data_IF_879370015966
#
_entry.id   IF_879370015966
#
_cell.length_a   1.000
_cell.length_b   1.000
_cell.length_c   1.000
_cell.angle_alpha   90.00
_cell.angle_beta   90.00
_cell.angle_gamma   90.00
#
_symmetry.space_group_name_H-M   'P 1'
#
loop_
_entity.id
_entity.type
_entity.pdbx_description
1 polymer ?
#
# COMPACT_ATOMS: atom_id res chain seq x y z
N UNK A 1 35.65 -25.50 36.76
CA UNK A 1 36.20 -25.29 35.32
C UNK A 1 37.68 -25.33 35.03
N UNK A 2 38.17 -26.04 34.38
CA UNK A 2 39.62 -26.41 34.11
C UNK A 2 40.54 -25.56 33.16
N UNK A 3 41.76 -25.39 33.18
CA UNK A 3 42.50 -24.42 32.67
C UNK A 3 42.18 -24.89 31.20
N UNK A 4 41.76 -25.83 30.59
CA UNK A 4 42.10 -26.37 29.18
C UNK A 4 40.43 -25.72 29.12
N UNK A 5 39.34 -25.64 29.67
CA UNK A 5 37.64 -25.14 29.56
C UNK A 5 37.68 -23.43 29.35
N UNK A 6 38.51 -23.35 30.28
CA UNK A 6 39.16 -21.80 30.11
C UNK A 6 39.75 -21.44 29.02
N UNK A 7 40.58 -22.07 28.55
CA UNK A 7 41.27 -21.81 27.08
C UNK A 7 40.43 -22.10 25.65
N UNK A 8 39.20 -23.14 26.02
CA UNK A 8 38.39 -23.23 24.94
C UNK A 8 37.49 -22.40 24.51
N UNK A 9 37.16 -22.03 25.72
CA UNK A 9 36.03 -20.43 25.76
C UNK A 9 36.59 -19.16 25.33
N UNK A 10 38.10 -18.91 25.89
CA UNK A 10 38.70 -17.88 24.99
C UNK A 10 39.20 -17.97 24.10
N UNK A 11 39.25 -18.89 22.82
CA UNK A 11 39.40 -19.30 21.96
C UNK A 11 37.81 -18.95 21.17
N UNK A 12 37.37 -19.16 21.44
CA UNK A 12 35.64 -18.83 20.48
C UNK A 12 35.39 -17.36 21.06
N UNK A 13 35.78 -16.88 22.36
CA UNK A 13 35.65 -15.48 22.62
C UNK A 13 36.24 -14.55 21.63
N UNK A 14 37.95 -14.81 21.42
CA UNK A 14 38.75 -14.50 20.41
C UNK A 14 38.09 -14.63 18.91
N UNK A 15 38.10 -15.22 18.37
CA UNK A 15 37.09 -15.88 17.39
C UNK A 15 36.09 -14.83 17.05
N UNK A 16 35.44 -13.44 17.90
CA UNK A 16 34.35 -12.68 17.91
C UNK A 16 34.60 -11.80 17.52
N UNK A 17 35.73 -11.42 17.82
CA UNK A 17 36.22 -9.82 17.89
C UNK A 17 36.93 -9.63 15.98
N UNK A 18 36.16 -10.49 15.16
CA UNK A 18 36.94 -10.03 13.86
C UNK A 18 36.02 -10.33 13.07
N UNK A 19 34.58 -9.85 13.54
CA UNK A 19 33.51 -10.24 12.47
C UNK A 19 32.91 -8.86 12.56
N UNK A 20 32.78 -8.91 11.10
CA UNK A 20 32.08 -7.47 10.64
C UNK A 20 30.40 -7.37 10.80
N UNK A 21 30.11 -6.31 10.79
CA UNK A 21 28.75 -6.56 11.26
C UNK A 21 27.34 -6.89 10.07
N UNK A 22 28.34 -7.66 8.59
CA UNK A 22 27.48 -8.34 7.77
C UNK A 22 27.54 -9.72 7.74
N UNK A 23 28.74 -9.99 8.41
CA UNK A 23 29.24 -11.17 9.19
C UNK A 23 28.71 -11.82 9.87
N UNK A 24 28.31 -10.86 10.90
CA UNK A 24 27.29 -11.45 12.20
C UNK A 24 25.91 -11.29 11.61
N UNK A 25 25.25 -10.41 10.66
CA UNK A 25 24.27 -9.93 9.99
C UNK A 25 24.22 -11.75 8.98
N UNK A 26 25.59 -12.11 8.95
CA UNK A 26 25.25 -13.22 7.69
C UNK A 26 24.86 -14.28 8.63
N UNK A 27 25.33 -14.60 9.78
CA UNK A 27 25.52 -15.35 10.30
C UNK A 27 24.32 -15.72 11.52
N UNK A 28 23.74 -14.57 11.97
CA UNK A 28 22.36 -14.31 12.98
C UNK A 28 21.34 -14.76 11.41
N UNK A 29 21.06 -14.38 10.45
CA UNK A 29 20.49 -14.42 9.34
C UNK A 29 20.08 -15.84 8.84
N UNK A 30 21.62 -16.36 8.69
CA UNK A 30 21.88 -17.27 7.42
C UNK A 30 21.85 -16.50 5.69
N UNK A 31 22.16 -17.56 4.88
CA UNK A 31 21.90 -17.02 3.76
C UNK A 31 20.59 -17.34 3.43
N UNK A 32 19.83 -16.28 3.34
CA UNK A 32 18.64 -16.26 3.58
C UNK A 32 18.28 -15.71 1.92
N UNK A 33 18.40 -17.06 1.21
CA UNK A 33 17.50 -16.88 -0.28
C UNK A 33 16.29 -16.92 0.63
N UNK A 34 15.84 -15.18 1.04
CA UNK A 34 14.42 -15.80 1.66
C UNK A 34 13.51 -15.63 0.73
N UNK A 35 12.67 -16.95 0.43
CA UNK A 35 11.97 -17.31 -0.51
C UNK A 35 10.68 -17.96 0.74
N UNK A 36 9.57 -18.41 -0.39
CA UNK A 36 7.95 -18.63 0.16
C UNK A 36 8.19 -19.53 0.99
N UNK A 37 9.28 -20.76 1.02
CA UNK A 37 9.32 -21.90 1.55
C UNK A 37 10.28 -21.80 3.02
N UNK A 38 10.81 -20.90 2.80
CA UNK A 38 11.91 -20.18 4.49
C UNK A 38 11.21 -19.83 5.97
N UNK A 39 9.63 -19.39 4.78
CA UNK A 39 8.51 -18.40 5.81
C UNK A 39 7.44 -19.59 6.15
N UNK A 40 7.08 -20.37 5.63
CA UNK A 40 6.30 -21.58 5.94
C UNK A 40 7.04 -22.45 6.97
N UNK A 41 8.18 -22.77 7.05
CA UNK A 41 8.97 -23.29 8.01
C UNK A 41 9.52 -22.64 9.25
N UNK A 42 9.12 -21.45 8.77
CA UNK A 42 9.48 -20.40 10.01
C UNK A 42 8.13 -20.17 11.00
N UNK A 43 7.37 -20.00 10.07
CA UNK A 43 5.69 -19.70 10.54
C UNK A 43 5.84 -21.53 11.29
N UNK A 44 5.74 -22.38 10.71
CA UNK A 44 5.73 -24.01 11.71
C UNK A 44 6.76 -24.02 12.72
N UNK A 45 7.23 -23.75 12.79
CA UNK A 45 8.64 -23.82 14.01
C UNK A 45 8.02 -22.49 15.15
N UNK A 46 7.59 -21.53 14.67
CA UNK A 46 6.82 -20.43 15.87
C UNK A 46 5.50 -21.62 16.62
N UNK A 47 4.39 -22.59 15.27
CA UNK A 47 3.63 -22.65 15.76
C UNK A 47 3.59 -24.15 17.02
N UNK A 48 5.03 -24.97 16.90
CA UNK A 48 5.36 -26.09 16.92
C UNK A 48 4.96 -27.07 16.43
N UNK A 49 4.10 -26.97 15.42
CA UNK A 49 3.24 -28.21 14.56
C UNK A 49 4.20 -29.14 13.94
N UNK A 50 3.80 -29.68 13.39
CA UNK A 50 4.42 -31.36 12.22
C UNK A 50 3.86 -30.53 10.86
N UNK A 51 4.17 -31.22 9.86
CA UNK A 51 3.60 -30.79 8.47
C UNK A 51 2.46 -31.16 8.29
N UNK A 52 1.65 -32.46 9.34
CA UNK A 52 0.75 -33.08 9.02
C UNK A 52 0.05 -31.75 10.10
N UNK A 53 0.21 -31.59 10.94
CA UNK A 53 -0.64 -30.68 11.95
C UNK A 53 -0.87 -29.32 11.20
N UNK A 54 0.40 -28.75 10.76
CA UNK A 54 -0.18 -27.54 9.92
C UNK A 54 -0.72 -27.79 8.83
N UNK A 55 -1.03 -29.05 7.83
CA UNK A 55 -1.84 -29.00 7.10
C UNK A 55 -3.24 -29.05 7.81
N UNK A 56 -3.39 -29.47 8.96
CA UNK A 56 -5.00 -29.83 9.20
C UNK A 56 -5.77 -28.26 9.89
N UNK A 57 -4.67 -27.21 10.03
CA UNK A 57 -4.93 -26.47 11.04
C UNK A 57 -5.33 -25.61 9.02
N UNK A 58 -4.44 -25.79 8.45
CA UNK A 58 -4.87 -25.19 6.70
C UNK A 58 -6.29 -26.18 6.27
N UNK A 59 -6.64 -27.01 6.78
CA UNK A 59 -7.72 -27.83 5.68
C UNK A 59 -7.04 -28.33 4.60
N UNK A 60 -5.51 -28.46 4.54
CA UNK A 60 -5.21 -29.09 3.49
C UNK A 60 -4.15 -30.39 3.58
N UNK A 61 -3.89 -30.92 1.99
CA UNK A 61 -3.24 -32.23 2.49
C UNK A 61 -1.87 -31.86 3.36
N UNK A 62 -0.90 -33.07 3.92
CA UNK A 62 0.77 -32.96 4.36
C UNK A 62 1.41 -32.89 3.11
N UNK A 63 1.14 -33.69 1.81
CA UNK A 63 1.53 -33.35 0.22
C UNK A 63 2.18 -32.05 0.15
N UNK A 64 0.73 -31.21 0.10
CA UNK A 64 0.85 -29.65 -0.27
C UNK A 64 2.26 -29.00 0.79
N UNK A 65 1.92 -29.11 2.34
CA UNK A 65 2.80 -28.54 3.13
C UNK A 65 4.29 -28.85 2.68
N UNK A 66 4.60 -30.23 2.23
CA UNK A 66 5.79 -30.44 1.90
C UNK A 66 6.59 -29.99 0.43
N UNK A 67 5.60 -29.60 -0.35
CA UNK A 67 6.06 -29.38 -2.07
C UNK A 67 6.10 -27.80 -1.43
N UNK A 68 5.59 -27.14 -0.51
CA UNK A 68 6.17 -25.69 -0.30
C UNK A 68 7.06 -25.61 0.46
N UNK A 69 7.49 -26.53 1.77
CA UNK A 69 8.50 -26.46 1.82
C UNK A 69 9.72 -26.82 1.36
N UNK A 70 9.80 -27.45 0.31
CA UNK A 70 10.50 -27.77 -0.68
C UNK A 70 11.09 -26.80 -1.87
N UNK A 71 10.00 -26.00 -2.14
CA UNK A 71 10.31 -24.80 -3.22
C UNK A 71 9.49 -25.89 -4.69
N UNK A 72 8.83 -26.90 -4.26
CA UNK A 72 8.07 -27.86 -5.40
C UNK A 72 6.98 -26.75 -5.88
N UNK A 73 6.31 -26.43 -5.24
CA UNK A 73 5.25 -25.47 -5.32
C UNK A 73 4.91 -24.45 -4.38
N UNK A 74 4.37 -23.10 -4.29
CA UNK A 74 4.30 -22.18 -3.53
C UNK A 74 2.58 -22.02 -3.30
N UNK A 75 2.55 -21.67 -1.69
CA UNK A 75 1.34 -21.29 -1.55
C UNK A 75 0.19 -19.97 -2.09
N UNK A 76 -0.39 -20.01 -1.81
CA UNK A 76 -1.66 -19.05 -2.58
C UNK A 76 -1.01 -17.52 -1.52
N UNK A 77 -1.55 -16.31 -2.34
CA UNK A 77 -1.52 -15.64 -1.26
C UNK A 77 -1.96 -15.39 -0.38
N UNK A 78 -3.41 -16.12 -0.22
CA UNK A 78 -4.11 -16.24 0.66
C UNK A 78 -3.89 -17.16 1.76
N UNK A 79 -3.06 -18.73 1.74
CA UNK A 79 -2.70 -19.41 2.54
C UNK A 79 -1.58 -18.59 2.93
N UNK A 80 -0.72 -18.02 2.58
CA UNK A 80 0.73 -16.94 2.89
C UNK A 80 0.06 -16.34 3.92
N UNK A 81 -0.69 -15.86 4.18
CA UNK A 81 -1.53 -14.57 4.57
C UNK A 81 -2.10 -14.96 6.10
N UNK A 82 -2.40 -16.17 5.96
CA UNK A 82 -3.63 -17.07 6.76
C UNK A 82 -1.72 -17.38 7.73
N UNK A 83 -1.42 -18.19 7.21
CA UNK A 83 -0.02 -18.93 8.16
C UNK A 83 0.65 -17.89 8.98
N UNK A 84 0.56 -16.33 8.18
CA UNK A 84 1.06 -15.44 8.73
C UNK A 84 0.79 -14.80 10.20
N UNK A 85 -1.21 -14.90 9.93
CA UNK A 85 -1.55 -14.38 11.05
C UNK A 85 -1.78 -15.35 11.99
N UNK A 86 -1.91 -16.87 12.13
CA UNK A 86 -1.62 -17.85 12.66
C UNK A 86 -0.40 -17.61 13.68
N UNK A 87 0.51 -17.65 12.93
CA UNK A 87 2.09 -17.24 14.27
C UNK A 87 2.01 -15.37 14.52
N UNK A 88 1.20 -14.84 14.08
CA UNK A 88 0.86 -13.44 14.78
C UNK A 88 2.19 -12.21 13.94
N UNK A 89 2.54 -12.73 12.99
CA UNK A 89 3.36 -11.87 11.52
C UNK A 89 2.67 -11.02 10.87
N UNK A 90 3.04 -9.97 10.79
CA UNK A 90 2.84 -8.92 9.58
C UNK A 90 3.68 -9.22 8.29
N UNK A 91 3.36 -8.68 7.46
CA UNK A 91 3.87 -8.67 6.10
C UNK A 91 3.68 -7.16 5.81
N UNK A 92 4.92 -6.64 5.68
CA UNK A 92 5.42 -5.69 4.91
C UNK A 92 5.77 -5.24 3.79
N UNK A 93 5.24 -4.45 2.80
CA UNK A 93 5.83 -4.16 1.17
C UNK A 93 6.90 -3.36 1.59
N UNK A 94 8.59 -3.07 1.10
CA UNK A 94 9.35 -2.50 0.92
C UNK A 94 9.87 -2.47 -0.18
N UNK A 95 10.31 -0.96 -0.54
CA UNK A 95 10.35 -0.90 -1.98
C UNK A 95 12.47 -0.61 -2.01
N UNK A 96 13.14 0.06 -3.20
CA UNK A 96 14.09 -0.44 -3.49
C UNK A 96 14.80 0.26 -2.22
N UNK A 97 14.42 1.36 -1.59
CA UNK A 97 15.20 2.48 -0.39
C UNK A 97 14.40 1.85 0.54
N UNK A 98 14.05 0.75 0.93
CA UNK A 98 13.86 -0.19 1.88
C UNK A 98 12.44 1.14 3.10
N UNK A 99 11.82 1.88 2.33
CA UNK A 99 10.49 2.28 2.28
C UNK A 99 8.89 1.42 2.54
N UNK A 100 8.44 1.88 3.72
CA UNK A 100 7.06 0.73 3.31
C UNK A 100 6.02 1.13 2.52
N UNK A 101 5.74 0.24 1.39
CA UNK A 101 5.00 0.88 0.20
C UNK A 101 3.32 0.59 0.80
N UNK A 102 2.32 1.32 0.94
CA UNK A 102 1.28 0.75 1.48
C UNK A 102 0.15 0.33 0.41
N UNK A 103 -0.39 0.08 0.53
CA UNK A 103 -1.53 -0.37 -0.71
C UNK A 103 -2.52 0.85 -0.99
N UNK A 104 -3.11 0.58 -2.06
CA UNK A 104 -3.93 2.00 -2.71
C UNK A 104 -5.04 1.89 -1.60
N UNK A 105 -5.49 3.13 -1.50
CA UNK A 105 -6.89 2.99 -0.28
C UNK A 105 -7.72 2.41 -1.07
N UNK A 106 -8.61 2.30 -0.38
CA UNK A 106 -10.05 1.66 -0.68
C UNK A 106 -11.21 2.51 -0.95
N UNK A 107 -10.81 3.65 -0.11
CA UNK A 107 -12.13 5.11 0.04
C UNK A 107 -11.66 5.86 -1.02
N UNK A 108 -10.92 5.43 -2.12
CA UNK A 108 -10.62 6.51 -3.07
C UNK A 108 -12.05 6.95 -4.23
N UNK A 109 -12.13 8.14 -4.16
CA UNK A 109 -12.86 8.87 -4.74
C UNK A 109 -12.98 7.26 -5.98
N UNK A 110 -14.50 7.48 -6.77
CA UNK A 110 -15.27 6.46 -7.43
C UNK A 110 -15.57 7.79 -8.72
N UNK A 111 -15.95 7.35 -9.67
CA UNK A 111 -17.03 7.96 -10.82
C UNK A 111 -18.39 7.97 -10.35
N UNK A 112 -18.98 8.76 -11.02
CA UNK A 112 -20.17 8.94 -11.14
C UNK A 112 -21.29 7.27 -11.14
N UNK A 113 -20.50 6.17 -11.84
CA UNK A 113 -20.67 5.47 -12.38
C UNK A 113 -20.60 4.37 -11.35
N UNK A 114 -19.78 4.23 -10.36
CA UNK A 114 -19.05 3.67 -9.09
C UNK A 114 -18.03 2.61 -9.39
N UNK A 115 -17.63 2.95 -10.60
CA UNK A 115 -16.22 2.02 -10.88
C UNK A 115 -15.26 3.40 -10.14
N UNK A 116 -13.67 2.43 -10.22
CA UNK A 116 -12.46 3.19 -9.81
C UNK A 116 -12.02 4.02 -10.73
N UNK A 117 -11.28 5.44 -10.88
CA UNK A 117 -10.66 5.62 -11.67
C UNK A 117 -9.65 4.90 -11.72
N UNK A 118 -8.22 5.29 -13.48
CA UNK A 118 -7.54 4.40 -13.36
C UNK A 118 -6.61 4.66 -12.78
N UNK A 119 -5.40 3.29 -11.98
CA UNK A 119 -4.59 3.58 -11.16
C UNK A 119 -4.16 5.18 -11.11
N UNK A 120 -2.80 4.60 -12.16
CA UNK A 120 -1.54 5.65 -12.74
C UNK A 120 -2.17 7.29 -13.22
N UNK A 121 -3.50 7.56 -13.05
CA UNK A 121 -3.93 8.97 -13.26
C UNK A 121 -3.74 9.41 -12.07
N UNK A 122 -3.50 10.97 -12.02
CA UNK A 122 -3.53 12.24 -11.19
C UNK A 122 -4.99 12.71 -11.24
N UNK A 123 -5.67 12.74 -10.32
CA UNK A 123 -7.26 13.42 -10.02
C UNK A 123 -7.14 14.88 -9.85
N UNK A 124 -7.92 15.79 -10.25
CA UNK A 124 -8.23 17.10 -10.19
C UNK A 124 -9.85 17.38 -9.51
N UNK A 125 -10.26 17.89 -9.04
CA UNK A 125 -11.31 18.78 -8.95
C UNK A 125 -11.60 20.04 -9.28
N UNK A 126 -12.59 19.81 -10.39
CA UNK A 126 -12.76 21.24 -11.17
C UNK A 126 -14.03 22.03 -10.52
N UNK A 127 -14.91 21.57 -9.06
CA UNK A 127 -15.98 22.00 -8.63
C UNK A 127 -16.72 20.86 -8.34
N UNK A 128 -18.30 21.32 -8.62
CA UNK A 128 -19.68 21.17 -8.30
C UNK A 128 -19.73 20.06 -9.65
N UNK A 129 -20.22 18.73 -9.70
CA UNK A 129 -20.82 17.75 -10.46
C UNK A 129 -21.85 18.47 -11.33
N UNK A 130 -22.14 18.59 -12.56
CA UNK A 130 -23.41 18.66 -13.28
C UNK A 130 -23.21 17.53 -14.32
N UNK A 131 -24.07 16.60 -15.08
CA UNK A 131 -24.59 16.04 -16.24
C UNK A 131 -23.98 16.87 -17.54
N UNK A 132 -23.77 15.96 -18.59
CA UNK A 132 -22.73 16.55 -19.24
C UNK A 132 -24.23 17.08 -20.76
N UNK A 133 -24.92 16.84 -20.33
CA UNK A 133 -26.83 16.52 -21.34
C UNK A 133 -27.41 17.38 -20.89
N UNK A 134 -27.43 18.35 -19.68
CA UNK A 134 -28.19 20.01 -19.12
C UNK A 134 -28.47 20.92 -19.96
N UNK A 135 -29.35 20.67 -20.84
CA UNK A 135 -29.43 22.10 -21.73
C UNK A 135 -28.84 23.26 -21.16
N UNK A 136 -28.29 23.88 -21.68
CA UNK A 136 -27.37 24.99 -21.23
C UNK A 136 -28.13 26.43 -20.64
N UNK A 137 -29.50 26.42 -20.18
CA UNK A 137 -30.27 27.20 -19.25
C UNK A 137 -29.49 27.02 -18.29
N UNK A 138 -28.85 28.67 -17.73
CA UNK A 138 -28.18 28.63 -16.55
C UNK A 138 -28.64 28.50 -15.18
N UNK A 139 -30.03 28.53 -15.47
CA UNK A 139 -31.14 28.23 -14.40
C UNK A 139 -30.61 26.48 -14.22
N UNK A 140 -30.89 25.86 -14.31
CA UNK A 140 -30.41 24.27 -14.73
C UNK A 140 -29.38 23.93 -14.47
N UNK A 141 -28.01 24.41 -15.46
CA UNK A 141 -26.99 23.66 -14.59
C UNK A 141 -26.69 24.22 -13.30
N UNK A 142 -27.19 25.71 -13.02
CA UNK A 142 -27.18 26.27 -11.47
C UNK A 142 -27.79 25.27 -10.16
N UNK A 143 -28.72 25.03 -10.92
CA UNK A 143 -29.89 23.75 -9.90
C UNK A 143 -28.88 22.76 -9.55
N UNK A 144 -28.24 21.42 -11.08
CA UNK A 144 -27.54 20.56 -10.67
C UNK A 144 -26.16 20.77 -9.68
N UNK A 145 -25.89 22.08 -9.79
CA UNK A 145 -24.30 22.48 -9.29
C UNK A 145 -24.75 22.52 -7.44
N UNK A 146 -25.94 23.34 -7.46
CA UNK A 146 -26.43 23.35 -5.65
C UNK A 146 -26.76 21.75 -5.22
N UNK A 147 -27.39 20.66 -6.03
CA UNK A 147 -27.88 19.36 -5.49
C UNK A 147 -26.36 18.77 -4.98
N UNK A 148 -25.60 18.50 -6.18
CA UNK A 148 -24.43 18.16 -5.94
C UNK A 148 -23.21 18.69 -5.37
N UNK A 149 -23.31 20.39 -4.76
CA UNK A 149 -22.75 20.11 -3.32
C UNK A 149 -23.27 20.14 -2.23
N UNK A 150 -24.90 19.90 -2.36
CA UNK A 150 -25.52 19.33 -1.45
C UNK A 150 -25.20 17.78 -0.70
N UNK A 151 -25.27 17.10 -1.97
CA UNK A 151 -24.87 15.81 -1.63
C UNK A 151 -23.37 15.50 -1.65
N UNK A 152 -22.54 16.60 -1.40
CA UNK A 152 -21.10 16.24 -1.57
C UNK A 152 -20.49 15.66 -2.78
N UNK A 153 -20.80 15.62 -3.81
CA UNK A 153 -20.29 14.93 -5.04
C UNK A 153 -19.90 15.70 -5.81
N UNK A 154 -18.16 15.77 -5.85
CA UNK A 154 -17.69 16.61 -6.37
C UNK A 154 -17.40 16.18 -8.22
N UNK A 155 -16.87 17.18 -8.89
CA UNK A 155 -16.43 17.05 -10.27
C UNK A 155 -15.26 16.64 -10.64
N UNK A 156 -14.82 15.20 -10.51
CA UNK A 156 -13.47 14.87 -10.69
C UNK A 156 -13.14 14.82 -11.72
N UNK A 157 -11.79 15.41 -12.35
CA UNK A 157 -11.20 14.96 -13.68
C UNK A 157 -9.66 14.46 -13.49
N UNK A 158 -9.45 13.96 -14.72
CA UNK A 158 -7.76 13.65 -15.22
C UNK A 158 -7.47 13.94 -16.32
N UNK A 159 -5.82 13.55 -16.75
CA UNK A 159 -5.72 13.88 -17.84
C UNK A 159 -5.15 12.76 -18.55
N UNK A 160 -4.94 12.59 -19.90
CA UNK A 160 -4.74 10.86 -20.59
C UNK A 160 -2.99 11.15 -20.56
N UNK A 161 -3.17 12.39 -21.09
CA UNK A 161 -1.86 12.73 -21.82
C UNK A 161 -0.53 12.14 -20.77
N UNK A 162 0.26 11.63 -20.78
CA UNK A 162 1.58 10.83 -20.29
C UNK A 162 2.64 12.04 -20.10
N UNK A 163 3.10 12.90 -21.41
CA UNK A 163 3.78 13.79 -21.46
C UNK A 163 3.14 14.74 -20.46
N UNK A 164 2.14 15.41 -20.42
CA UNK A 164 1.04 16.64 -19.20
C UNK A 164 1.60 16.25 -18.01
N UNK A 165 1.28 14.50 -17.63
CA UNK A 165 1.40 14.16 -16.30
C UNK A 165 2.57 14.39 -15.62
N UNK A 166 3.77 14.05 -17.01
CA UNK A 166 4.95 13.83 -16.59
C UNK A 166 5.90 15.29 -15.85
N UNK A 167 5.10 16.26 -16.62
CA UNK A 167 5.47 17.83 -16.23
C UNK A 167 4.89 18.13 -14.82
N UNK A 168 3.79 18.04 -14.69
CA UNK A 168 2.61 18.18 -14.03
C UNK A 168 3.53 17.66 -12.70
N UNK A 169 3.96 16.36 -12.99
CA UNK A 169 4.69 15.71 -11.43
C UNK A 169 5.95 16.32 -11.59
N UNK A 170 6.79 16.65 -11.75
CA UNK A 170 7.79 17.26 -12.10
C UNK A 170 7.87 19.09 -11.21
N UNK A 171 6.44 19.30 -11.73
CA UNK A 171 6.29 20.81 -10.89
C UNK A 171 5.55 20.70 -9.85
N UNK A 172 4.45 19.69 -9.25
CA UNK A 172 3.93 20.05 -8.26
C UNK A 172 4.24 18.44 -7.09
N UNK A 173 4.95 17.94 -8.02
CA UNK A 173 5.10 16.27 -7.12
C UNK A 173 3.98 15.65 -7.46
N UNK A 174 4.30 14.23 -7.33
CA UNK A 174 3.63 13.12 -7.62
C UNK A 174 2.59 12.96 -6.06
N UNK A 175 1.42 12.77 -6.94
CA UNK A 175 0.55 12.49 -5.71
C UNK A 175 0.82 11.29 -5.27
N UNK A 176 0.45 10.88 -4.04
CA UNK A 176 0.77 9.77 -3.15
C UNK A 176 -0.45 8.43 -3.60
N UNK A 177 -1.63 9.05 -3.59
CA UNK A 177 -3.09 8.27 -3.65
C UNK A 177 -3.96 9.28 -4.41
N UNK A 178 -4.78 8.28 -4.97
CA UNK A 178 -6.20 8.77 -5.10
C UNK A 178 -6.99 9.63 -4.20
N UNK A 179 -7.46 11.08 -3.78
CA UNK A 179 -8.11 11.46 -2.70
C UNK A 179 -9.49 11.30 -2.69
N UNK A 180 -9.26 10.57 -1.39
CA UNK A 180 -10.98 10.41 -0.92
C UNK A 180 -11.90 11.05 -1.23
N UNK A 181 -13.51 10.60 -1.50
CA UNK A 181 -14.54 11.56 -1.71
C UNK A 181 -14.51 12.49 -0.72
N UNK A 182 -14.46 12.61 0.26
CA UNK A 182 -14.51 13.50 1.24
C UNK A 182 -13.51 14.76 0.97
N UNK A 183 -12.20 14.30 0.82
CA UNK A 183 -11.10 15.42 0.49
C UNK A 183 -11.25 16.04 -1.08
N UNK A 184 -12.21 15.64 -1.88
CA UNK A 184 -12.43 16.30 -3.19
C UNK A 184 -13.05 16.94 -2.76
N UNK A 185 -14.84 16.88 -1.95
CA UNK A 185 -15.70 17.76 -1.91
C UNK A 185 -14.95 18.71 -0.91
N UNK A 186 -14.14 18.71 -0.11
CA UNK A 186 -13.75 19.75 0.85
C UNK A 186 -12.64 21.01 -0.38
N UNK A 187 -11.85 20.06 -1.76
CA UNK A 187 -11.19 20.88 -2.50
C UNK A 187 -12.07 21.50 -3.42
N UNK A 188 -13.56 21.04 -3.73
CA UNK A 188 -14.56 21.89 -4.24
C UNK A 188 -15.25 22.91 -3.72
N UNK A 189 -14.94 22.61 -2.26
CA UNK A 189 -15.38 23.65 -1.81
C UNK A 189 -14.57 25.22 -1.70
N UNK A 190 -13.20 24.70 -1.43
CA UNK A 190 -12.30 25.65 -1.44
C UNK A 190 -12.20 26.44 -3.37
N UNK A 191 -12.52 25.53 -4.07
CA UNK A 191 -12.54 26.29 -5.54
C UNK A 191 -13.39 27.47 -5.55
N UNK A 192 -14.68 26.93 -4.88
CA UNK A 192 -15.96 27.73 -5.05
C UNK A 192 -15.04 29.49 -3.81
N UNK A 193 -14.93 29.34 -2.77
CA UNK A 193 -14.84 30.07 -1.41
C UNK A 193 -13.35 31.10 -2.60
N UNK A 194 -12.23 30.30 -3.33
CA UNK A 194 -11.34 31.18 -4.26
C UNK A 194 -12.13 31.88 -5.58
N UNK A 195 -13.52 31.41 -5.84
CA UNK A 195 -14.16 32.24 -6.84
C UNK A 195 -14.53 33.07 -6.05
N UNK A 196 -15.59 33.02 -5.11
CA UNK A 196 -15.68 34.38 -4.28
C UNK A 196 -15.14 35.22 -3.59
N UNK A 197 -13.63 34.98 -3.52
CA UNK A 197 -13.21 36.47 -3.31
C UNK A 197 -12.39 36.88 -4.36
N UNK A 198 -12.31 35.70 -5.65
CA UNK A 198 -11.87 36.66 -6.96
C UNK A 198 -13.00 37.45 -7.61
N UNK A 199 -14.43 37.35 -7.25
CA UNK A 199 -15.47 38.09 -7.47
C UNK A 199 -15.26 39.19 -6.78
N UNK A 200 -15.40 39.12 -4.88
CA UNK A 200 -15.00 40.18 -4.24
C UNK A 200 -14.34 41.86 -4.56
N UNK A 201 -13.07 40.69 -5.01
CA UNK A 201 -12.03 41.59 -5.05
C UNK A 201 -11.94 42.22 -6.87
N UNK A 202 -12.88 41.64 -7.21
CA UNK A 202 -12.99 42.88 -8.78
C UNK A 202 -14.11 43.46 -8.38
N UNK A 203 -15.41 43.34 -7.79
CA UNK A 203 -16.43 44.98 -7.13
C UNK A 203 -15.85 45.75 -6.39
N UNK A 204 -14.46 45.90 -5.70
CA UNK A 204 -14.33 46.56 -4.42
C UNK A 204 -12.89 46.99 -5.40
N UNK A 205 -12.20 46.85 -6.41
CA UNK A 205 -11.87 47.32 -7.83
C UNK A 205 -12.44 48.53 -8.82
#
# INVERSE_FOLDING_TARGET
MTVAERRSLRKWLDQQEEWTEDEWTWFRTGPVDGHVQGIVRRVRRILEVSQRGLADLLGVSQSVVARWETGRTSPRVSDLLDLLRMARLELVLLDDADQEVDPMRDDGVRTHGGSRFPAHVDLRVTGWWSPADVESTMVEYYQWKRRSKAAGDPSVRYRRSRWRRALERELWGTPDDHPSLRQCAAEAEHLDERREQRQARRAAA
#
